data_IF_159027164474
#
_entry.id   IF_159027164474
#
_cell.length_a   1.000
_cell.length_b   1.000
_cell.length_c   1.000
_cell.angle_alpha   90.00
_cell.angle_beta   90.00
_cell.angle_gamma   90.00
#
_symmetry.space_group_name_H-M   'P 1'
#
loop_
_entity.id
_entity.type
_entity.pdbx_description
1 polymer ?
#
# COMPACT_ATOMS: atom_id res chain seq x y z
N UNK A 1 53.27 15.40 -26.31
CA UNK A 1 51.86 15.11 -27.11
C UNK A 1 50.66 14.35 -25.68
N UNK A 2 50.19 15.08 -24.62
CA UNK A 2 49.62 15.54 -23.64
C UNK A 2 48.87 14.45 -23.67
N UNK A 3 48.01 13.55 -23.05
CA UNK A 3 47.08 12.38 -22.98
C UNK A 3 45.93 13.51 -23.38
N UNK A 4 44.95 13.13 -23.88
CA UNK A 4 43.66 13.60 -23.66
C UNK A 4 43.17 13.59 -22.44
N UNK A 5 42.52 14.47 -21.40
CA UNK A 5 41.83 14.82 -20.42
C UNK A 5 40.44 13.96 -20.23
N UNK A 6 40.28 12.53 -19.60
CA UNK A 6 39.28 12.06 -19.51
C UNK A 6 37.84 12.59 -19.00
N UNK A 7 36.78 12.97 -20.62
CA UNK A 7 36.05 13.50 -19.63
C UNK A 7 35.14 13.25 -18.76
N UNK A 8 35.06 13.16 -17.31
CA UNK A 8 34.57 12.72 -16.64
C UNK A 8 32.92 12.00 -16.87
N UNK A 9 33.09 11.00 -16.38
CA UNK A 9 31.36 10.50 -17.17
C UNK A 9 30.72 10.46 -15.86
N UNK A 10 28.95 10.60 -16.34
CA UNK A 10 27.96 10.31 -15.63
C UNK A 10 28.00 8.96 -14.77
N UNK A 11 27.22 9.04 -13.72
CA UNK A 11 26.61 8.19 -12.70
C UNK A 11 25.61 8.20 -12.25
N UNK A 12 24.58 7.25 -12.91
CA UNK A 12 23.45 7.11 -12.63
C UNK A 12 23.06 5.50 -11.62
N UNK A 13 22.56 6.25 -10.18
CA UNK A 13 22.39 5.29 -9.20
C UNK A 13 21.08 4.39 -9.58
N UNK A 14 20.50 4.09 -8.67
CA UNK A 14 18.82 3.42 -9.13
C UNK A 14 17.84 4.05 -9.65
N UNK A 15 17.32 3.28 -10.76
CA UNK A 15 16.21 4.06 -11.49
C UNK A 15 14.87 2.64 -11.56
N UNK A 16 14.04 3.23 -11.41
CA UNK A 16 12.62 2.90 -11.50
C UNK A 16 12.40 2.71 -13.10
N UNK A 17 12.51 3.56 -13.69
CA UNK A 17 12.13 2.96 -15.51
C UNK A 17 13.00 4.29 -15.87
N UNK A 18 14.30 3.59 -17.03
CA UNK A 18 14.89 4.32 -17.57
C UNK A 18 14.43 4.03 -18.96
N UNK A 19 14.29 5.93 -19.35
CA UNK A 19 13.68 5.86 -20.75
C UNK A 19 14.60 6.38 -21.85
N UNK A 20 15.57 5.61 -23.00
CA UNK A 20 16.41 5.46 -24.15
C UNK A 20 15.52 5.61 -25.50
N UNK A 21 14.45 5.80 -25.76
CA UNK A 21 13.86 5.40 -26.80
C UNK A 21 14.33 6.50 -28.07
N UNK A 22 14.64 7.85 -27.32
CA UNK A 22 15.30 8.63 -27.97
C UNK A 22 16.41 9.08 -27.57
N UNK A 23 16.97 8.39 -27.14
CA UNK A 23 18.76 8.41 -26.64
C UNK A 23 19.73 8.71 -27.91
N UNK A 24 20.42 9.67 -28.08
CA UNK A 24 21.76 9.42 -28.93
C UNK A 24 23.09 8.79 -28.20
N UNK A 25 23.97 8.16 -29.35
CA UNK A 25 25.20 7.58 -28.86
C UNK A 25 26.09 8.55 -27.78
N UNK A 26 26.13 9.73 -28.17
CA UNK A 26 26.65 11.24 -27.69
C UNK A 26 26.08 11.31 -25.99
N UNK A 27 24.84 11.03 -25.80
CA UNK A 27 24.54 10.92 -24.80
C UNK A 27 24.40 9.97 -23.79
N UNK A 28 24.87 8.47 -24.10
CA UNK A 28 24.76 7.15 -23.74
C UNK A 28 26.68 7.36 -22.93
N UNK A 29 27.35 8.12 -24.25
CA UNK A 29 28.93 8.36 -24.17
C UNK A 29 29.45 8.60 -23.18
N UNK A 30 28.76 10.16 -22.16
CA UNK A 30 28.78 10.58 -20.95
C UNK A 30 28.59 9.71 -19.94
N UNK A 31 28.02 8.37 -20.11
CA UNK A 31 27.01 7.75 -19.01
C UNK A 31 28.27 6.52 -18.55
N UNK A 32 29.27 6.83 -17.29
CA UNK A 32 30.14 5.62 -17.18
C UNK A 32 29.14 4.24 -16.12
N UNK A 33 28.29 4.34 -15.45
CA UNK A 33 27.56 3.68 -15.01
C UNK A 33 26.18 3.75 -14.64
N UNK A 34 25.19 2.79 -14.76
CA UNK A 34 23.66 2.55 -14.06
C UNK A 34 23.91 1.46 -13.13
N UNK A 35 22.95 2.05 -11.61
CA UNK A 35 23.24 1.10 -10.99
C UNK A 35 21.76 0.10 -11.22
N UNK A 36 20.89 0.18 -10.09
CA UNK A 36 19.45 -1.36 -10.41
C UNK A 36 18.73 -0.57 -11.67
N UNK A 37 18.36 -0.85 -12.34
CA UNK A 37 16.67 -0.39 -13.53
C UNK A 37 15.99 -1.12 -12.55
N UNK A 38 14.97 -0.77 -12.77
CA UNK A 38 13.84 -1.62 -12.64
C UNK A 38 13.36 -2.10 -14.11
N UNK A 39 13.06 -1.26 -15.21
CA UNK A 39 13.02 -1.47 -15.99
C UNK A 39 13.53 -0.41 -17.35
N UNK A 40 13.97 -0.45 -18.84
CA UNK A 40 14.68 0.33 -19.61
C UNK A 40 13.23 0.09 -20.39
N UNK A 41 13.02 1.38 -21.47
CA UNK A 41 12.49 1.93 -22.61
C UNK A 41 13.47 1.62 -23.26
N UNK A 42 13.42 1.05 -24.44
CA UNK A 42 13.91 1.25 -25.72
C UNK A 42 13.00 1.22 -26.88
N UNK A 43 14.02 2.01 -27.79
CA UNK A 43 13.24 1.51 -29.60
C UNK A 43 14.22 1.05 -30.27
N UNK A 44 13.83 0.34 -31.20
CA UNK A 44 14.07 -0.33 -32.45
C UNK A 44 15.69 0.47 -32.80
N UNK A 45 15.34 1.68 -32.47
CA UNK A 45 16.69 1.94 -32.71
C UNK A 45 17.82 2.67 -31.83
N UNK A 46 17.48 2.49 -31.08
CA UNK A 46 18.05 2.96 -29.68
C UNK A 46 18.39 1.14 -28.55
N UNK A 47 17.69 0.20 -29.42
CA UNK A 47 18.15 -1.35 -28.85
C UNK A 47 19.87 -1.77 -29.01
N UNK A 48 20.89 -1.11 -30.30
CA UNK A 48 22.52 -1.54 -29.87
C UNK A 48 22.39 -0.71 -29.05
N UNK A 49 22.57 0.29 -28.16
CA UNK A 49 22.70 1.19 -27.55
C UNK A 49 22.69 0.25 -25.99
N UNK A 50 22.07 -0.44 -25.68
CA UNK A 50 22.01 -1.27 -24.20
C UNK A 50 23.34 -2.16 -24.39
N UNK A 51 23.46 -2.89 -25.52
CA UNK A 51 24.98 -3.28 -25.19
C UNK A 51 26.16 -2.73 -24.55
N UNK A 52 26.45 -1.21 -25.03
CA UNK A 52 26.98 -0.82 -24.63
C UNK A 52 27.11 -0.44 -23.45
N UNK A 53 25.93 -0.32 -23.03
CA UNK A 53 25.54 0.49 -21.37
C UNK A 53 26.12 -0.32 -19.51
N UNK A 54 26.42 0.11 -19.15
CA UNK A 54 26.90 -0.29 -17.87
C UNK A 54 25.64 -0.26 -16.84
N UNK A 55 25.12 -1.27 -17.07
CA UNK A 55 23.79 -1.51 -15.77
C UNK A 55 23.82 -2.10 -14.88
N UNK A 56 23.66 -2.23 -13.60
CA UNK A 56 23.80 -3.19 -12.94
C UNK A 56 22.47 -4.20 -12.71
N UNK A 57 21.80 -4.77 -12.01
CA UNK A 57 20.69 -5.47 -12.10
C UNK A 57 19.48 -4.69 -12.89
N UNK A 58 18.83 -5.03 -13.94
CA UNK A 58 17.93 -4.76 -14.98
C UNK A 58 16.83 -5.70 -14.69
N UNK A 59 16.01 -4.94 -14.18
CA UNK A 59 14.34 -6.13 -13.86
C UNK A 59 13.73 -6.31 -15.14
N UNK A 60 13.60 -5.72 -16.19
CA UNK A 60 12.98 -5.90 -17.57
C UNK A 60 13.13 -4.79 -18.62
N UNK A 61 13.09 -5.23 -19.54
CA UNK A 61 13.93 -4.45 -20.83
C UNK A 61 12.08 -4.45 -21.67
N UNK A 62 11.65 -3.23 -22.50
CA UNK A 62 10.61 -3.02 -23.18
C UNK A 62 11.01 -2.60 -24.81
N UNK A 63 10.60 -3.09 -25.52
CA UNK A 63 10.31 -2.38 -26.65
C UNK A 63 9.50 -1.47 -27.09
N UNK A 64 9.52 -0.30 -27.26
CA UNK A 64 8.53 0.80 -28.06
C UNK A 64 8.75 2.17 -28.74
N UNK A 65 8.00 2.40 -29.59
CA UNK A 65 8.47 3.56 -30.28
C UNK A 65 8.41 5.16 -29.30
N UNK A 66 9.50 5.68 -29.90
CA UNK A 66 10.04 6.96 -29.76
C UNK A 66 8.67 8.03 -29.43
N UNK A 67 7.79 7.60 -30.46
CA UNK A 67 6.49 8.44 -30.36
C UNK A 67 5.52 7.66 -29.46
N UNK A 68 5.71 6.39 -29.44
CA UNK A 68 4.34 5.90 -28.16
C UNK A 68 3.78 6.66 -26.82
N UNK A 69 2.95 6.81 -26.31
CA UNK A 69 2.55 7.57 -25.27
C UNK A 69 2.50 6.82 -24.12
N UNK A 70 3.48 7.33 -23.33
CA UNK A 70 3.60 6.94 -22.08
C UNK A 70 2.43 6.87 -20.81
N UNK A 71 1.77 5.93 -20.35
CA UNK A 71 1.10 6.03 -19.47
C UNK A 71 1.24 4.97 -18.06
N UNK A 72 1.76 5.85 -16.89
CA UNK A 72 2.07 4.89 -15.85
C UNK A 72 0.52 5.14 -15.05
N UNK A 73 0.41 3.76 -14.52
CA UNK A 73 -0.38 3.48 -13.35
C UNK A 73 -2.13 3.18 -14.25
N UNK A 74 -3.10 3.40 -14.53
CA UNK A 74 -4.64 3.37 -14.92
C UNK A 74 -4.68 3.99 -16.25
N UNK A 75 -5.06 3.17 -17.13
CA UNK A 75 -5.70 3.67 -18.20
C UNK A 75 -6.96 2.93 -18.83
N UNK A 76 -8.02 3.94 -19.14
CA UNK A 76 -9.48 3.40 -19.09
C UNK A 76 -9.67 3.56 -20.75
N UNK A 77 -10.42 2.91 -21.78
CA UNK A 77 -10.04 2.85 -22.72
C UNK A 77 -11.81 2.35 -23.12
N UNK A 78 -11.88 3.66 -23.40
CA UNK A 78 -13.65 3.75 -24.14
C UNK A 78 -14.17 4.20 -25.46
N UNK A 79 -15.35 4.07 -25.74
CA UNK A 79 -15.50 4.51 -27.23
C UNK A 79 -14.69 6.38 -27.66
N UNK A 80 -14.71 7.24 -26.43
CA UNK A 80 -14.77 8.48 -26.34
C UNK A 80 -13.31 8.77 -26.54
N UNK A 81 -12.32 7.66 -25.70
CA UNK A 81 -10.86 7.85 -26.32
C UNK A 81 -10.59 8.05 -26.63
N UNK A 82 -11.14 6.25 -27.49
CA UNK A 82 -10.50 6.06 -29.39
C UNK A 82 -10.79 7.09 -30.42
N UNK A 83 -11.96 8.04 -30.24
CA UNK A 83 -12.68 8.34 -31.08
C UNK A 83 -11.90 9.89 -30.86
N UNK A 84 -11.42 10.14 -30.06
CA UNK A 84 -10.90 11.81 -29.74
C UNK A 84 -9.29 11.53 -30.20
N UNK A 85 -8.85 10.64 -30.71
CA UNK A 85 -7.48 10.42 -30.79
C UNK A 85 -7.60 10.98 -32.09
N UNK A 86 -6.61 12.04 -32.70
CA UNK A 86 -6.09 12.52 -34.14
C UNK A 86 -5.48 11.46 -34.94
N UNK A 87 -4.96 10.18 -34.47
CA UNK A 87 -4.13 9.52 -35.01
C UNK A 87 -4.12 8.11 -34.41
N UNK A 88 -4.50 7.34 -34.50
CA UNK A 88 -4.08 5.54 -33.51
C UNK A 88 -3.01 5.48 -32.96
N UNK A 89 -3.29 5.61 -31.35
CA UNK A 89 -1.66 5.89 -30.93
C UNK A 89 -1.11 4.33 -30.85
N UNK A 90 0.38 4.35 -30.27
CA UNK A 90 1.06 3.48 -29.43
C UNK A 90 0.74 3.60 -28.74
N UNK A 91 0.50 2.89 -27.65
CA UNK A 91 0.47 3.53 -26.05
C UNK A 91 1.35 1.71 -25.33
N UNK A 92 1.93 2.46 -24.16
CA UNK A 92 2.77 1.98 -23.34
C UNK A 92 2.27 2.61 -22.11
N UNK A 93 1.39 1.15 -21.54
CA UNK A 93 1.03 1.26 -20.32
C UNK A 93 1.75 0.41 -19.45
N UNK A 94 2.11 1.23 -18.20
CA UNK A 94 2.78 0.72 -16.99
C UNK A 94 1.21 -0.03 -15.94
N UNK A 95 1.32 -0.45 -15.91
CA UNK A 95 -0.14 -0.61 -14.82
C UNK A 95 -1.37 -1.27 -15.60
N UNK A 96 -2.04 -0.68 -14.87
CA UNK A 96 -3.59 -1.16 -15.41
C UNK A 96 -4.46 -0.79 -16.83
N UNK A 97 -4.36 -1.45 -17.55
CA UNK A 97 -5.43 -1.17 -19.18
C UNK A 97 -6.23 -2.01 -18.71
N UNK A 98 -7.74 -1.05 -18.62
CA UNK A 98 -9.17 -1.47 -18.97
C UNK A 98 -9.53 -0.86 -20.20
N UNK A 99 -10.09 -2.19 -20.85
CA UNK A 99 -10.77 -1.63 -22.13
C UNK A 99 -12.43 -1.82 -21.98
N UNK A 100 -13.16 -1.11 -21.88
CA UNK A 100 -15.00 -0.70 -21.78
C UNK A 100 -15.78 -1.72 -22.39
N UNK A 101 -16.71 -2.27 -22.21
CA UNK A 101 -17.99 -3.01 -22.68
C UNK A 101 -18.32 -2.38 -23.84
N UNK A 102 -18.46 -1.05 -24.22
CA UNK A 102 -19.05 -0.59 -25.26
C UNK A 102 -18.12 -0.33 -26.47
N UNK A 103 -16.84 -0.92 -25.86
CA UNK A 103 -15.45 -0.52 -27.58
C UNK A 103 -16.20 -1.59 -28.09
N UNK A 104 -15.97 -1.60 -29.78
CA UNK A 104 -16.16 -2.55 -30.87
C UNK A 104 -14.81 -3.08 -31.24
N UNK A 105 -14.96 -4.72 -31.88
CA UNK A 105 -13.41 -4.85 -32.21
C UNK A 105 -13.00 -3.95 -33.19
N UNK A 106 -13.57 -2.95 -33.94
CA UNK A 106 -13.06 -2.29 -35.09
C UNK A 106 -13.30 -1.09 -34.51
N UNK A 107 -13.04 -0.49 -33.38
CA UNK A 107 -12.68 0.52 -33.11
C UNK A 107 -11.06 0.30 -32.68
N UNK A 108 -11.03 -0.83 -31.54
CA UNK A 108 -9.91 -1.04 -31.46
C UNK A 108 -8.90 -1.32 -32.71
N UNK A 109 -9.13 -1.94 -33.57
CA UNK A 109 -8.36 -2.24 -34.80
C UNK A 109 -7.94 -1.00 -35.52
N UNK A 110 -8.99 -0.43 -35.80
CA UNK A 110 -8.88 0.84 -36.47
C UNK A 110 -8.12 2.04 -35.35
N UNK A 111 -8.77 2.42 -34.09
CA UNK A 111 -7.93 3.28 -33.20
C UNK A 111 -7.06 2.93 -32.84
N UNK A 112 -6.19 2.01 -32.25
CA UNK A 112 -5.18 1.82 -31.57
C UNK A 112 -4.12 1.21 -32.44
N UNK A 113 -2.69 1.88 -32.69
CA UNK A 113 -1.87 1.37 -33.60
C UNK A 113 -0.96 -0.22 -32.93
N UNK A 114 -0.45 0.29 -31.53
CA UNK A 114 -0.23 -1.10 -30.96
C UNK A 114 -0.01 -0.50 -29.67
N UNK A 115 0.04 -1.43 -28.60
CA UNK A 115 -0.26 -1.78 -27.32
C UNK A 115 0.94 -2.24 -26.81
N UNK A 116 1.77 -1.77 -25.96
CA UNK A 116 3.06 -2.67 -24.90
C UNK A 116 1.94 -2.41 -23.30
N UNK A 117 1.81 -3.38 -23.03
CA UNK A 117 1.02 -3.34 -21.64
C UNK A 117 1.93 -4.14 -20.36
N UNK A 118 3.14 -3.71 -19.34
CA UNK A 118 3.58 -3.99 -18.61
C UNK A 118 2.60 -3.96 -16.98
N UNK A 119 1.51 -5.28 -16.41
CA UNK A 119 0.51 -5.00 -15.64
C UNK A 119 -0.37 -5.71 -16.11
N UNK A 120 -1.82 -5.61 -15.68
CA UNK A 120 -2.45 -5.76 -16.05
C UNK A 120 -3.73 -5.50 -17.18
N UNK A 121 -4.56 -6.28 -17.97
CA UNK A 121 -5.19 -5.82 -18.74
C UNK A 121 -6.61 -6.43 -18.32
N UNK A 122 -7.77 -5.65 -18.68
CA UNK A 122 -8.98 -5.80 -18.37
C UNK A 122 -9.87 -5.95 -19.78
N UNK A 123 -10.22 -6.44 -19.86
CA UNK A 123 -10.88 -6.78 -21.27
C UNK A 123 -12.35 -7.51 -21.53
N UNK A 124 -13.26 -7.19 -22.29
CA UNK A 124 -14.65 -7.49 -22.59
C UNK A 124 -13.92 -8.91 -23.43
N UNK A 125 -14.77 -10.51 -23.14
CA UNK A 125 -14.72 -11.43 -23.96
C UNK A 125 -14.13 -11.15 -25.09
N UNK A 126 -14.78 -10.91 -25.74
CA UNK A 126 -15.21 -10.97 -27.35
C UNK A 126 -13.90 -10.14 -28.20
N UNK A 127 -13.63 -8.99 -27.09
CA UNK A 127 -12.54 -8.25 -27.57
C UNK A 127 -11.12 -9.02 -27.67
N UNK A 128 -10.62 -9.85 -26.74
CA UNK A 128 -9.44 -10.85 -26.34
C UNK A 128 -8.64 -11.11 -27.80
N UNK A 129 -9.97 -11.02 -28.86
CA UNK A 129 -8.69 -11.87 -30.02
C UNK A 129 -8.43 -10.53 -30.46
N UNK A 130 -8.97 -9.21 -30.90
CA UNK A 130 -8.24 -7.77 -31.11
C UNK A 130 -7.44 -7.31 -30.25
N UNK A 131 -7.40 -7.34 -29.11
CA UNK A 131 -6.45 -6.79 -27.96
C UNK A 131 -4.97 -7.46 -28.51
N UNK A 132 -5.67 -8.60 -28.62
CA UNK A 132 -4.06 -9.18 -28.60
C UNK A 132 -3.72 -9.42 -29.57
N UNK A 133 -4.01 -8.92 -30.82
CA UNK A 133 -3.57 -8.67 -32.04
C UNK A 133 -2.81 -7.06 -32.03
N UNK A 134 -2.98 -6.47 -31.09
CA UNK A 134 -2.94 -5.09 -30.88
C UNK A 134 -1.32 -5.57 -29.92
N UNK A 135 -1.30 -6.31 -29.26
CA UNK A 135 0.02 -6.33 -27.80
C UNK A 135 1.04 -6.77 -28.57
N UNK A 136 1.77 -5.86 -28.66
CA UNK A 136 3.11 -6.10 -29.15
C UNK A 136 4.24 -6.68 -28.32
N UNK A 137 4.36 -6.36 -27.19
CA UNK A 137 4.93 -6.40 -26.24
C UNK A 137 4.22 -6.57 -24.68
N UNK A 138 4.26 -7.66 -23.90
CA UNK A 138 3.60 -7.98 -22.99
C UNK A 138 3.70 -8.74 -21.51
N UNK A 139 3.87 -8.15 -20.53
CA UNK A 139 4.77 -8.57 -19.30
C UNK A 139 3.33 -8.39 -18.44
N UNK A 140 2.43 -9.38 -18.06
CA UNK A 140 1.30 -9.60 -16.86
C UNK A 140 0.82 -10.44 -17.30
N UNK A 141 -0.39 -10.04 -16.62
CA UNK A 141 -1.95 -11.11 -16.64
C UNK A 141 -3.56 -10.27 -17.69
N UNK A 142 -3.96 -11.07 -18.54
CA UNK A 142 -4.94 -10.73 -19.39
C UNK A 142 -6.06 -11.33 -18.49
N UNK A 143 -7.17 -10.26 -17.61
CA UNK A 143 -8.72 -11.29 -17.09
C UNK A 143 -9.53 -10.49 -18.01
N UNK A 144 -9.96 -11.47 -18.58
CA UNK A 144 -11.08 -11.79 -19.53
C UNK A 144 -12.48 -11.35 -18.54
N UNK A 145 -13.32 -10.04 -18.81
CA UNK A 145 -14.79 -10.19 -18.01
C UNK A 145 -15.86 -10.31 -19.42
N UNK A 146 -17.36 -10.61 -18.26
CA UNK A 146 -18.45 -10.59 -19.58
C UNK A 146 -18.59 -9.16 -20.04
N UNK A 147 -19.82 -8.81 -20.79
CA UNK A 147 -20.10 -7.52 -21.25
C UNK A 147 -21.28 -7.34 -20.26
N UNK A 148 -21.86 -8.10 -19.63
CA UNK A 148 -23.05 -8.40 -19.31
C UNK A 148 -22.69 -8.52 -17.61
N UNK A 149 -21.22 -8.22 -17.39
CA UNK A 149 -20.79 -7.62 -15.88
C UNK A 149 -21.12 -6.39 -15.58
N UNK A 150 -21.77 -5.97 -14.76
CA UNK A 150 -21.60 -4.34 -14.26
C UNK A 150 -20.36 -4.24 -13.49
N UNK A 151 -19.43 -3.03 -13.78
CA UNK A 151 -17.93 -2.58 -13.30
C UNK A 151 -18.42 -1.47 -12.34
N UNK A 152 -18.05 -2.14 -11.00
CA UNK A 152 -17.64 -1.26 -10.47
C UNK A 152 -15.97 -0.75 -9.48
N UNK A 153 -16.03 0.44 -9.42
CA UNK A 153 -14.72 1.16 -8.79
C UNK A 153 -14.96 1.50 -7.65
N UNK A 154 -14.14 1.31 -6.56
CA UNK A 154 -14.00 2.05 -5.23
C UNK A 154 -14.59 0.70 -4.03
N UNK A 155 -15.18 1.71 -3.06
CA UNK A 155 -15.64 0.93 -2.65
C UNK A 155 -17.62 0.86 -2.56
N UNK A 156 -18.34 -0.67 -2.64
CA UNK A 156 -19.39 -0.70 -2.43
C UNK A 156 -19.91 -0.98 -1.22
N UNK A 157 -21.04 -1.15 -1.06
CA UNK A 157 -22.22 -1.30 0.59
C UNK A 157 -22.89 -2.59 0.45
N UNK A 158 -22.52 -3.18 0.03
CA UNK A 158 -23.70 -4.39 0.32
C UNK A 158 -24.59 -4.59 1.04
N UNK A 159 -25.58 -4.30 1.12
CA UNK A 159 -26.45 -3.93 1.92
C UNK A 159 -27.75 -4.91 0.94
N UNK A 160 -28.67 -4.48 2.02
CA UNK A 160 -30.12 -4.80 1.71
C UNK A 160 -30.77 -4.09 -0.02
N UNK A 161 -30.49 -3.00 0.45
CA UNK A 161 -30.89 -1.86 -0.68
C UNK A 161 -30.01 -2.04 -1.64
N UNK A 162 -28.85 -2.26 -1.91
CA UNK A 162 -27.87 -2.47 -2.99
C UNK A 162 -28.72 -3.51 -3.54
N UNK A 163 -28.94 -4.61 -3.00
CA UNK A 163 -29.36 -6.16 -3.82
C UNK A 163 -30.18 -5.61 -4.45
N UNK A 164 -31.52 -5.13 -3.40
CA UNK A 164 -33.13 -5.07 -4.52
C UNK A 164 -33.03 -3.84 -5.45
N UNK A 165 -31.86 -3.49 -5.61
CA UNK A 165 -31.61 -1.99 -6.65
C UNK A 165 -30.86 -3.05 -8.07
N UNK A 166 -30.19 -3.87 -7.52
CA UNK A 166 -29.86 -5.26 -9.03
C UNK A 166 -30.88 -5.42 -9.29
N UNK A 167 -30.57 -5.96 -11.14
CA UNK A 167 -31.08 -7.20 -11.73
C UNK A 167 -30.85 -8.32 -10.86
N UNK A 168 -32.10 -9.25 -11.16
CA UNK A 168 -31.79 -10.44 -10.76
C UNK A 168 -30.97 -11.18 -11.98
N UNK A 169 -29.79 -12.13 -11.52
CA UNK A 169 -28.59 -12.47 -12.33
C UNK A 169 -27.41 -11.35 -12.45
N UNK A 170 -27.32 -10.66 -11.81
CA UNK A 170 -26.30 -9.59 -11.62
C UNK A 170 -24.89 -10.25 -11.82
N UNK A 171 -23.82 -9.81 -12.69
CA UNK A 171 -22.16 -9.76 -12.44
C UNK A 171 -21.90 -8.73 -12.02
N UNK A 172 -21.06 -9.37 -11.12
CA UNK A 172 -20.03 -7.65 -10.95
C UNK A 172 -18.69 -7.87 -11.10
N UNK A 173 -18.38 -7.00 -11.78
CA UNK A 173 -16.84 -6.50 -11.51
C UNK A 173 -16.25 -5.60 -10.84
N UNK A 174 -15.57 -5.83 -9.56
CA UNK A 174 -15.62 -4.97 -8.58
C UNK A 174 -13.92 -4.74 -8.12
N UNK A 175 -13.71 -3.34 -8.65
CA UNK A 175 -12.05 -3.04 -8.49
C UNK A 175 -12.10 -1.94 -7.00
N UNK A 176 -11.72 -2.97 -6.39
CA UNK A 176 -11.68 -2.07 -4.71
C UNK A 176 -12.72 -2.95 -3.55
N UNK A 177 -13.23 -2.26 -2.72
CA UNK A 177 -13.54 -2.99 -1.19
C UNK A 177 -15.16 -3.71 -1.62
N UNK A 178 -15.70 -4.41 -1.19
CA UNK A 178 -17.16 -4.62 -1.00
C UNK A 178 -16.89 -4.81 0.50
N UNK A 179 -18.21 -4.10 1.04
CA UNK A 179 -18.66 -4.13 2.43
C UNK A 179 -19.42 -4.81 3.01
N UNK A 180 -19.78 -5.72 3.42
CA UNK A 180 -21.60 -6.50 3.55
C UNK A 180 -21.47 -6.12 5.18
N UNK A 181 -21.93 -5.36 5.89
CA UNK A 181 -22.00 -4.53 7.34
C UNK A 181 -23.27 -5.62 7.79
N UNK A 182 -24.51 -5.73 7.68
CA UNK A 182 -25.17 -6.86 8.21
C UNK A 182 -25.12 -8.29 7.57
N UNK A 183 -26.17 -9.05 8.21
CA UNK A 183 -26.63 -10.49 7.66
C UNK A 183 -27.56 -10.36 6.58
N UNK A 184 -27.37 -10.48 5.07
CA UNK A 184 -27.87 -11.14 4.38
C UNK A 184 -28.48 -11.87 3.90
N UNK A 185 -30.05 -12.19 3.16
CA UNK A 185 -30.61 -13.43 3.03
C UNK A 185 -29.83 -13.97 1.94
N UNK A 186 -29.84 -15.29 2.32
CA UNK A 186 -28.70 -16.16 1.30
C UNK A 186 -29.56 -15.83 -0.11
N UNK A 187 -30.92 -16.29 -0.10
CA UNK A 187 -31.42 -16.78 -1.31
C UNK A 187 -31.66 -15.12 -1.27
N UNK A 188 -31.93 -13.61 -1.65
CA UNK A 188 -31.35 -12.60 -1.77
C UNK A 188 -30.34 -12.05 -2.82
N UNK A 189 -29.00 -12.64 -1.92
CA UNK A 189 -27.62 -12.83 -2.56
C UNK A 189 -27.60 -13.56 -4.06
N UNK A 190 -28.17 -14.95 -3.58
CA UNK A 190 -27.95 -16.03 -4.73
C UNK A 190 -28.83 -15.55 -6.17
N UNK A 191 -30.23 -14.94 -6.01
CA UNK A 191 -31.15 -14.68 -6.37
C UNK A 191 -30.54 -13.34 -7.28
N UNK A 192 -29.88 -12.26 -6.86
CA UNK A 192 -29.47 -11.28 -7.27
C UNK A 192 -28.49 -11.05 -7.65
N UNK A 193 -26.88 -11.83 -7.16
CA UNK A 193 -25.57 -11.90 -7.77
C UNK A 193 -25.64 -13.50 -8.60
N UNK A 194 -25.06 -13.86 -9.84
CA UNK A 194 -24.57 -15.32 -10.09
C UNK A 194 -23.11 -14.79 -10.16
N UNK A 195 -22.31 -14.34 -10.02
CA UNK A 195 -20.86 -14.40 -10.14
C UNK A 195 -20.21 -12.88 -9.78
N UNK A 196 -19.25 -12.99 -9.37
CA UNK A 196 -18.80 -11.72 -8.86
C UNK A 196 -17.14 -11.82 -9.22
N UNK A 197 -15.95 -10.52 -9.62
CA UNK A 197 -14.90 -10.73 -10.11
C UNK A 197 -14.47 -9.46 -9.15
N UNK A 198 -13.56 -9.56 -7.60
CA UNK A 198 -13.05 -9.06 -7.15
C UNK A 198 -11.74 -8.49 -6.73
N UNK A 199 -11.22 -7.46 -7.30
CA UNK A 199 -10.17 -7.28 -7.05
C UNK A 199 -9.68 -5.97 -6.23
N UNK A 200 -9.62 -6.84 -5.00
CA UNK A 200 -9.03 -6.03 -3.83
C UNK A 200 -10.13 -6.43 -2.51
N UNK A 201 -11.01 -6.45 -1.53
CA UNK A 201 -11.25 -6.77 -0.58
C UNK A 201 -12.80 -7.13 -0.21
N UNK A 202 -12.93 -8.10 0.65
CA UNK A 202 -14.41 -8.16 1.15
C UNK A 202 -14.21 -8.06 2.67
N UNK A 203 -15.08 -7.20 3.33
CA UNK A 203 -15.53 -7.54 4.37
C UNK A 203 -16.69 -7.84 4.62
N UNK A 204 -17.16 -9.16 5.23
CA UNK A 204 -18.55 -9.57 5.29
C UNK A 204 -18.96 -10.03 6.64
N UNK A 205 -20.20 -9.97 7.36
CA UNK A 205 -20.56 -11.26 8.34
C UNK A 205 -20.45 -12.67 8.01
N UNK A 206 -19.70 -13.19 8.96
CA UNK A 206 -19.24 -14.83 8.85
C UNK A 206 -20.26 -15.34 8.48
N UNK A 207 -21.41 -15.06 9.00
CA UNK A 207 -22.60 -15.81 8.18
C UNK A 207 -23.09 -16.10 7.12
N UNK A 208 -22.36 -14.97 6.22
CA UNK A 208 -22.57 -14.58 4.65
C UNK A 208 -20.93 -14.98 3.80
N UNK A 209 -20.29 -15.44 4.92
CA UNK A 209 -18.86 -15.82 4.29
C UNK A 209 -18.78 -16.49 3.27
N UNK A 210 -19.36 -18.04 3.12
CA UNK A 210 -20.33 -19.39 2.24
C UNK A 210 -20.32 -18.93 1.09
N UNK A 211 -21.43 -18.21 1.24
CA UNK A 211 -22.37 -17.69 -0.07
C UNK A 211 -21.16 -16.66 -0.92
N UNK A 212 -20.96 -15.91 0.42
CA UNK A 212 -19.93 -14.59 -0.98
C UNK A 212 -18.84 -15.57 -1.29
N UNK A 213 -18.41 -16.57 -1.02
CA UNK A 213 -16.70 -17.17 -1.32
C UNK A 213 -17.77 -17.99 -2.47
N UNK A 214 -18.76 -18.61 -2.26
CA UNK A 214 -19.57 -19.40 -3.89
C UNK A 214 -19.15 -18.40 -4.75
N UNK A 215 -19.68 -17.48 -4.64
CA UNK A 215 -20.36 -16.44 -5.61
C UNK A 215 -18.82 -15.56 -6.63
N UNK A 216 -17.46 -16.04 -5.83
CA UNK A 216 -16.49 -15.78 -6.27
C UNK A 216 -15.86 -16.55 -7.57
N UNK A 217 -15.47 -15.76 -8.86
CA UNK A 217 -15.55 -16.64 -9.88
C UNK A 217 -13.98 -17.20 -9.90
N UNK A 218 -12.92 -16.51 -9.07
CA UNK A 218 -12.00 -17.32 -9.04
C UNK A 218 -10.45 -16.74 -10.27
N UNK A 219 -11.34 -15.40 -11.40
CA UNK A 219 -10.59 -15.19 -12.01
C UNK A 219 -9.66 -14.03 -11.50
N UNK A 220 -10.52 -13.08 -10.41
CA UNK A 220 -9.96 -12.04 -9.75
C UNK A 220 -8.40 -12.25 -9.07
N UNK A 221 -7.78 -13.64 -8.39
CA UNK A 221 -6.71 -14.09 -7.71
C UNK A 221 -7.61 -14.40 -6.43
N UNK A 222 -6.34 -14.23 -5.58
CA UNK A 222 -6.71 -14.57 -4.13
C UNK A 222 -7.44 -13.19 -3.28
N UNK A 223 -9.03 -13.22 -3.29
CA UNK A 223 -9.47 -12.11 -3.05
C UNK A 223 -9.25 -12.05 -0.66
N UNK A 224 -8.95 -11.43 -0.56
CA UNK A 224 -8.51 -11.22 0.97
C UNK A 224 -10.14 -10.99 1.64
N UNK A 225 -10.63 -12.17 2.80
CA UNK A 225 -12.24 -11.51 2.93
C UNK A 225 -11.75 -11.52 4.44
N UNK A 226 -12.26 -10.17 4.66
CA UNK A 226 -11.92 -10.26 6.60
C UNK A 226 -13.69 -10.45 7.13
N UNK A 227 -14.20 -11.92 7.40
CA UNK A 227 -15.35 -12.03 8.32
C UNK A 227 -15.28 -11.49 9.34
N UNK A 228 -16.56 -11.03 9.73
CA UNK A 228 -16.51 -10.53 11.54
C UNK A 228 -17.54 -11.64 11.79
N UNK A 229 -17.10 -12.27 13.21
CA UNK A 229 -17.94 -13.19 13.64
C UNK A 229 -18.99 -13.12 14.08
N UNK A 230 -19.74 -13.82 14.43
CA UNK A 230 -21.29 -13.66 14.97
C UNK A 230 -21.68 -12.86 16.28
N UNK A 231 -22.59 -12.31 15.82
CA UNK A 231 -22.46 -10.88 17.38
C UNK A 231 -21.42 -10.29 17.75
N UNK A 232 -20.40 -9.82 16.88
CA UNK A 232 -19.20 -8.87 17.02
C UNK A 232 -19.74 -7.68 16.23
N UNK A 233 -19.36 -6.55 16.87
CA UNK A 233 -19.79 -4.90 16.70
C UNK A 233 -18.31 -4.64 15.93
N UNK A 234 -18.08 -4.16 14.63
CA UNK A 234 -17.05 -4.20 13.69
C UNK A 234 -16.80 -2.87 14.26
N UNK A 235 -15.42 -2.20 14.80
CA UNK A 235 -14.79 -1.29 15.01
C UNK A 235 -13.50 -0.98 13.59
N UNK A 236 -13.41 0.23 12.96
CA UNK A 236 -12.39 0.60 11.89
C UNK A 236 -11.86 1.72 12.99
N UNK A 237 -10.72 1.91 12.16
CA UNK A 237 -9.31 2.93 12.52
C UNK A 237 -8.87 2.65 14.05
N UNK A 238 -8.83 3.45 14.56
CA UNK A 238 -7.62 3.38 16.21
C UNK A 238 -9.09 4.23 17.13
N UNK A 239 -9.08 2.83 18.46
CA UNK A 239 -10.44 3.15 19.33
C UNK A 239 -9.51 3.18 20.02
N UNK A 240 -9.87 4.17 20.40
CA UNK A 240 -9.41 4.43 22.14
C UNK A 240 -11.02 4.37 23.27
N UNK A 241 -10.48 3.31 24.30
CA UNK A 241 -11.87 2.88 24.76
C UNK A 241 -10.97 3.49 26.30
N UNK A 242 -11.51 4.36 26.92
CA UNK A 242 -11.87 5.06 28.32
C UNK A 242 -12.79 4.83 28.72
N UNK A 243 -12.80 5.40 30.59
CA UNK A 243 -14.17 5.01 30.81
C UNK A 243 -15.20 5.09 30.19
N UNK A 244 -15.39 6.65 29.63
CA UNK A 244 -16.78 6.67 28.87
C UNK A 244 -17.10 6.51 28.22
N UNK A 245 -16.09 5.64 27.22
CA UNK A 245 -16.30 5.06 26.27
C UNK A 245 -16.96 3.50 26.20
N UNK A 246 -16.24 2.81 27.48
CA UNK A 246 -17.04 1.54 28.14
C UNK A 246 -17.94 1.41 28.28
N UNK A 247 -18.68 2.86 29.40
CA UNK A 247 -19.81 3.02 29.97
C UNK A 247 -20.68 2.88 29.01
N UNK A 248 -20.37 2.99 27.65
CA UNK A 248 -21.84 3.50 26.38
C UNK A 248 -21.92 1.82 25.57
N UNK A 249 -21.06 0.82 25.95
CA UNK A 249 -20.52 -0.71 25.19
C UNK A 249 -21.37 -1.51 26.82
N UNK A 250 -21.82 -2.05 27.36
CA UNK A 250 -22.48 -2.66 28.30
C UNK A 250 -22.44 -4.29 27.65
N UNK A 251 -22.00 -5.39 27.52
CA UNK A 251 -21.73 -6.59 27.50
C UNK A 251 -21.48 -6.87 25.80
N UNK A 252 -20.61 -5.78 25.29
CA UNK A 252 -20.01 -5.73 23.84
C UNK A 252 -19.27 -6.85 23.65
N UNK A 253 -19.62 -7.69 22.04
CA UNK A 253 -18.31 -8.21 21.33
C UNK A 253 -17.78 -6.85 20.48
N UNK A 254 -16.86 -6.99 20.82
CA UNK A 254 -15.81 -5.80 19.64
C UNK A 254 -15.26 -6.53 18.39
N UNK A 255 -14.92 -6.33 17.62
CA UNK A 255 -13.69 -6.77 16.00
C UNK A 255 -13.51 -5.96 15.45
N UNK A 256 -12.27 -5.48 16.22
CA UNK A 256 -11.11 -4.21 15.55
C UNK A 256 -10.26 -4.43 14.58
N UNK A 257 -10.28 -3.73 13.94
CA UNK A 257 -9.53 -4.12 12.61
C UNK A 257 -8.29 -2.84 12.54
N UNK A 258 -8.08 -1.77 13.49
CA UNK A 258 -7.15 -0.67 13.58
C UNK A 258 -7.09 -1.07 15.45
N UNK A 259 -6.24 0.18 15.22
CA UNK A 259 -5.27 -0.03 16.65
C UNK A 259 -6.66 0.29 17.93
N UNK A 260 -6.14 -0.17 18.70
CA UNK A 260 -6.93 -0.12 19.94
C UNK A 260 -6.09 0.39 21.29
N UNK A 261 -6.54 1.16 21.75
CA UNK A 261 -5.76 1.37 23.01
C UNK A 261 -6.99 1.55 24.51
N UNK A 262 -6.73 0.99 25.51
CA UNK A 262 -7.07 1.18 26.62
C UNK A 262 -6.79 2.51 27.19
N UNK A 263 -7.27 3.08 28.00
CA UNK A 263 -7.28 4.40 28.41
C UNK A 263 -6.48 4.05 29.77
N UNK A 264 -5.93 4.68 30.44
CA UNK A 264 -5.04 5.14 31.66
C UNK A 264 -6.38 4.93 32.99
N UNK A 265 -7.72 5.50 32.79
CA UNK A 265 -8.46 5.84 33.42
C UNK A 265 -9.48 4.34 33.69
N UNK A 266 -8.98 3.34 32.68
CA UNK A 266 -10.02 2.37 32.55
C UNK A 266 -10.14 1.26 34.00
N UNK A 267 -10.54 1.56 35.03
CA UNK A 267 -10.83 0.23 35.95
C UNK A 267 -11.03 -1.31 35.41
N UNK A 268 -10.32 -2.25 36.17
CA UNK A 268 -10.41 -3.82 35.68
C UNK A 268 -12.37 -4.23 35.90
N UNK A 269 -13.33 -3.42 36.57
CA UNK A 269 -14.41 -3.93 36.72
C UNK A 269 -15.39 -3.43 35.57
N UNK A 270 -14.93 -1.76 34.93
CA UNK A 270 -15.52 -1.18 34.02
C UNK A 270 -14.94 -1.86 32.79
N UNK A 271 -13.94 -2.27 32.44
CA UNK A 271 -13.50 -3.52 31.56
C UNK A 271 -14.25 -4.96 31.43
N UNK A 272 -14.46 -5.23 32.29
CA UNK A 272 -15.40 -6.64 32.36
C UNK A 272 -16.91 -6.46 32.28
N UNK A 273 -17.74 -5.18 32.96
CA UNK A 273 -18.89 -5.09 32.33
C UNK A 273 -19.15 -4.54 31.12
N UNK A 274 -18.11 -3.65 30.76
CA UNK A 274 -18.08 -3.29 29.20
C UNK A 274 -18.13 -4.56 28.30
N UNK A 275 -17.04 -4.98 28.48
CA UNK A 275 -16.54 -5.93 26.76
C UNK A 275 -16.89 -7.66 27.15
N UNK A 276 -17.56 -8.10 26.63
CA UNK A 276 -17.97 -9.40 26.84
C UNK A 276 -16.55 -10.07 26.50
N UNK A 277 -16.30 -9.63 24.99
CA UNK A 277 -15.28 -10.62 24.37
C UNK A 277 -14.92 -9.65 23.10
N UNK A 278 -13.21 -9.38 23.21
CA UNK A 278 -12.46 -8.70 21.94
C UNK A 278 -11.58 -8.93 20.92
N UNK A 279 -11.70 -9.14 19.91
CA UNK A 279 -11.04 -9.73 18.93
C UNK A 279 -10.06 -8.43 18.02
N UNK A 280 -8.77 -8.35 17.96
CA UNK A 280 -8.25 -7.13 17.18
C UNK A 280 -7.26 -7.95 16.42
N UNK A 281 -7.33 -7.36 14.95
CA UNK A 281 -6.40 -7.74 14.10
C UNK A 281 -5.42 -7.14 13.74
N UNK A 282 -4.82 -5.80 14.86
CA UNK A 282 -4.33 -4.78 14.65
C UNK A 282 -2.91 -4.90 15.62
N UNK A 283 -3.32 -4.23 16.97
CA UNK A 283 -2.35 -3.52 18.03
C UNK A 283 -3.29 -3.37 18.98
N UNK A 284 -3.25 -4.06 20.28
CA UNK A 284 -3.38 -3.25 21.54
C UNK A 284 -2.42 -2.65 22.37
N UNK A 285 -3.23 -1.79 23.09
CA UNK A 285 -1.92 -0.89 23.93
C UNK A 285 -2.55 -0.87 24.41
N UNK A 286 -2.40 -1.02 26.12
CA UNK A 286 -3.20 -1.36 27.13
C UNK A 286 -2.51 -1.21 28.50
N UNK A 287 -3.06 -0.49 29.40
CA UNK A 287 -2.08 -0.64 31.27
C UNK A 287 -1.93 -2.15 31.59
N UNK A 288 -0.48 -2.26 32.41
CA UNK A 288 0.08 -3.41 33.00
C UNK A 288 -0.91 -3.84 33.72
N UNK A 289 -1.23 -3.02 34.13
CA UNK A 289 -2.03 -3.42 35.54
C UNK A 289 -3.85 -4.17 35.15
N UNK A 290 -4.25 -4.48 33.70
CA UNK A 290 -5.25 -4.70 33.11
C UNK A 290 -4.78 -6.28 32.00
N UNK A 291 -3.62 -6.50 32.36
CA UNK A 291 -3.22 -7.88 31.30
C UNK A 291 -4.18 -8.99 31.62
N UNK A 292 -4.58 -9.25 32.76
CA UNK A 292 -4.63 -10.12 33.03
C UNK A 292 -6.41 -10.57 32.73
N UNK A 293 -7.03 -9.15 32.98
CA UNK A 293 -8.28 -8.92 32.44
C UNK A 293 -8.02 -9.16 30.82
N UNK A 294 -7.42 -8.31 30.21
CA UNK A 294 -7.64 -8.60 28.75
C UNK A 294 -6.97 -10.17 28.44
N UNK A 295 -6.57 -10.63 28.85
CA UNK A 295 -6.31 -11.97 28.48
C UNK A 295 -7.43 -12.75 28.79
N UNK A 296 -8.08 -12.60 29.43
CA UNK A 296 -9.72 -12.94 29.32
C UNK A 296 -10.68 -12.99 28.40
N UNK A 297 -10.42 -11.94 27.33
CA UNK A 297 -11.46 -11.29 26.91
C UNK A 297 -10.94 -11.44 25.42
N UNK A 298 -9.16 -11.61 25.46
CA UNK A 298 -9.21 -10.49 24.16
C UNK A 298 -7.66 -11.66 23.98
N UNK A 299 -7.68 -12.80 22.78
CA UNK A 299 -6.58 -13.94 22.29
C UNK A 299 -5.48 -13.03 22.07
N UNK A 300 -4.43 -12.43 23.05
CA UNK A 300 -3.28 -11.49 23.46
C UNK A 300 -1.97 -13.18 22.70
N UNK A 301 -2.24 -13.91 22.44
CA UNK A 301 -1.21 -14.68 21.29
C UNK A 301 -1.61 -14.15 20.33
N UNK A 302 -2.75 -14.35 19.35
CA UNK A 302 -2.91 -13.39 18.24
C UNK A 302 -2.57 -12.34 17.77
N UNK A 303 -2.94 -11.76 19.32
CA UNK A 303 -2.89 -9.99 18.83
C UNK A 303 -1.77 -9.27 19.04
N UNK A 304 -1.35 -8.96 18.63
CA UNK A 304 0.12 -7.63 18.83
C UNK A 304 -0.36 -7.04 20.07
N UNK A 305 0.36 -6.70 21.42
CA UNK A 305 -0.43 -6.65 22.28
C UNK A 305 0.88 -6.17 23.22
N UNK A 306 0.71 -4.81 23.21
CA UNK A 306 1.88 -3.33 24.03
C UNK A 306 0.77 -3.10 25.28
N UNK A 307 1.59 -4.04 26.47
CA UNK A 307 1.34 -3.52 27.92
C UNK A 307 1.99 -3.13 28.80
N UNK A 308 1.92 -1.52 28.94
CA UNK A 308 2.47 -0.03 29.54
C UNK A 308 2.54 0.11 30.59
N UNK A 309 3.67 0.42 31.38
CA UNK A 309 3.92 0.80 32.56
C UNK A 309 4.25 2.64 32.90
N UNK A 310 3.59 3.23 33.63
CA UNK A 310 3.69 4.57 34.19
C UNK A 310 2.87 5.34 32.59
N UNK A 311 3.48 6.97 32.33
CA UNK A 311 3.12 7.72 31.07
C UNK A 311 3.20 6.73 29.91
N UNK A 312 1.86 6.63 29.15
CA UNK A 312 1.84 6.26 27.90
C UNK A 312 2.28 8.26 27.04
N UNK A 313 3.56 7.93 26.29
CA UNK A 313 4.12 8.60 25.47
C UNK A 313 3.79 8.19 23.61
N UNK A 314 2.18 7.93 23.01
CA UNK A 314 1.98 7.84 22.14
C UNK A 314 2.49 8.92 20.94
N UNK A 315 3.08 8.33 20.16
CA UNK A 315 3.40 9.34 18.54
C UNK A 315 2.65 8.37 17.62
N UNK A 316 1.77 9.09 17.12
CA UNK A 316 1.05 8.92 16.00
C UNK A 316 1.05 9.73 14.66
N UNK A 317 1.61 11.00 15.06
CA UNK A 317 2.15 12.02 14.29
C UNK A 317 3.65 12.41 14.52
N UNK A 318 4.18 13.10 13.46
CA UNK A 318 5.19 13.57 13.16
C UNK A 318 5.91 14.23 14.77
N UNK A 319 6.71 13.65 15.54
CA UNK A 319 6.58 14.77 17.12
C UNK A 319 8.47 14.83 17.32
N UNK A 320 8.69 15.81 17.84
CA UNK A 320 9.79 16.20 18.64
C UNK A 320 10.02 16.11 19.87
N UNK A 321 10.75 15.30 19.87
CA UNK A 321 10.64 15.34 21.90
C UNK A 321 11.81 15.93 22.65
N UNK A 322 11.52 17.05 23.36
CA UNK A 322 12.48 17.75 23.74
C UNK A 322 12.46 17.54 25.36
N UNK A 323 13.63 18.09 26.42
CA UNK A 323 13.93 18.05 27.35
C UNK A 323 12.95 18.53 27.73
N UNK A 324 11.91 19.25 27.98
CA UNK A 324 11.16 19.80 29.15
C UNK A 324 9.89 18.66 29.03
N UNK A 325 9.66 18.09 27.93
CA UNK A 325 8.70 16.81 28.02
C UNK A 325 8.91 16.01 29.13
N UNK A 326 10.61 16.52 29.88
CA UNK A 326 10.11 15.17 31.01
C UNK A 326 10.55 16.00 32.15
N UNK A 327 10.24 17.04 32.53
CA UNK A 327 10.11 17.96 33.40
C UNK A 327 8.90 17.82 34.25
N UNK A 328 7.57 17.44 33.94
CA UNK A 328 6.20 16.74 34.09
C UNK A 328 6.16 15.48 34.06
N UNK A 329 6.37 14.83 33.71
CA UNK A 329 6.49 13.01 33.54
C UNK A 329 6.77 12.51 35.26
N UNK A 330 5.50 12.22 35.71
CA UNK A 330 5.23 11.79 36.66
C UNK A 330 5.93 10.44 37.14
N UNK A 331 7.12 10.32 37.15
CA UNK A 331 7.51 8.55 37.05
C UNK A 331 8.20 8.31 35.67
N UNK A 332 8.01 7.53 35.40
CA UNK A 332 8.65 6.65 34.08
C UNK A 332 7.47 6.42 33.16
N UNK A 333 7.86 6.86 31.63
CA UNK A 333 6.91 6.51 30.54
C UNK A 333 7.22 5.41 29.78
N UNK A 334 6.21 4.69 29.26
CA UNK A 334 6.32 4.07 28.29
C UNK A 334 5.92 4.83 26.84
N UNK A 335 7.15 4.62 25.68
CA UNK A 335 6.94 5.53 24.59
C UNK A 335 6.87 3.87 23.77
N UNK A 336 5.88 4.68 22.61
CA UNK A 336 5.15 3.65 21.48
C UNK A 336 5.29 4.86 20.51
N UNK A 337 6.50 4.37 19.30
CA UNK A 337 6.21 5.13 18.49
C UNK A 337 5.68 4.18 16.81
N UNK A 338 4.54 5.10 16.14
CA UNK A 338 3.99 4.62 15.31
C UNK A 338 3.99 5.42 14.46
N UNK A 339 4.97 6.71 14.14
CA UNK A 339 5.43 7.54 13.53
C UNK A 339 6.36 7.82 12.87
N UNK A 340 6.83 9.02 12.85
CA UNK A 340 8.49 9.84 13.18
C UNK A 340 8.46 10.24 14.35
N UNK A 341 9.23 9.41 15.32
CA UNK A 341 10.25 10.29 16.60
C UNK A 341 11.48 10.77 16.17
N UNK A 342 11.48 12.30 16.70
CA UNK A 342 12.86 13.08 16.21
C UNK A 342 13.18 13.62 17.62
N UNK A 343 14.07 13.21 18.29
CA UNK A 343 15.05 13.33 19.73
C UNK A 343 15.66 14.65 19.33
N UNK A 344 15.40 15.78 20.05
CA UNK A 344 16.44 16.80 19.97
C UNK A 344 17.94 16.27 20.75
N UNK A 345 18.59 16.39 20.03
CA UNK A 345 19.90 16.46 20.45
C UNK A 345 19.93 16.80 21.93
N UNK A 346 19.75 18.02 22.68
CA UNK A 346 19.74 18.23 23.69
C UNK A 346 19.37 17.25 24.71
N UNK A 347 18.14 16.21 24.44
CA UNK A 347 18.04 15.48 25.37
C UNK A 347 18.96 14.43 25.54
N UNK A 348 19.59 14.48 26.84
CA UNK A 348 20.17 13.86 27.73
C UNK A 348 20.39 12.30 27.38
N UNK A 349 21.07 11.53 27.12
CA UNK A 349 21.14 9.94 26.51
C UNK A 349 20.60 9.47 28.19
N UNK A 350 21.03 9.91 29.23
CA UNK A 350 20.86 9.00 30.37
C UNK A 350 19.27 10.04 31.03
N UNK A 351 18.87 10.85 30.63
CA UNK A 351 17.52 11.31 30.88
C UNK A 351 16.33 10.27 30.50
N UNK A 352 16.67 9.70 28.94
CA UNK A 352 16.01 8.69 28.21
C UNK A 352 16.14 7.54 28.81
N UNK A 353 17.37 7.17 29.72
CA UNK A 353 17.49 5.53 29.94
C UNK A 353 16.83 5.52 31.21
N UNK A 354 16.75 6.50 32.39
CA UNK A 354 16.37 6.75 33.57
C UNK A 354 14.95 7.11 33.39
N UNK A 355 14.16 7.87 32.52
CA UNK A 355 12.77 8.39 32.66
C UNK A 355 11.72 7.33 31.93
N UNK A 356 12.24 6.68 30.44
CA UNK A 356 11.69 5.46 29.84
C UNK A 356 11.73 4.21 30.40
N UNK A 357 10.57 3.28 30.72
CA UNK A 357 10.53 2.28 30.97
C UNK A 357 10.93 1.38 30.09
N UNK A 358 10.26 1.81 28.39
CA UNK A 358 10.34 0.85 27.29
C UNK A 358 9.83 1.92 26.43
N UNK A 359 10.49 0.97 25.14
CA UNK A 359 11.01 1.81 24.13
C UNK A 359 9.99 0.95 23.03
N UNK A 360 8.79 1.16 22.36
CA UNK A 360 8.47 0.08 21.15
C UNK A 360 8.44 1.14 19.95
N UNK A 361 9.00 0.45 18.76
CA UNK A 361 9.20 1.52 17.59
C UNK A 361 8.87 0.39 16.45
N UNK A 362 7.44 1.12 15.61
CA UNK A 362 6.92 0.72 14.68
C UNK A 362 7.50 1.50 13.94
N UNK A 363 7.52 2.43 13.52
CA UNK A 363 7.90 3.27 12.50
C UNK A 363 9.04 4.13 12.58
N UNK A 364 9.48 4.80 13.24
CA UNK A 364 11.03 5.42 12.82
C UNK A 364 11.42 6.53 14.16
N UNK A 365 12.42 6.56 14.58
CA UNK A 365 12.79 6.96 15.19
C UNK A 365 14.43 7.93 14.91
N UNK A 366 14.62 8.69 15.22
CA UNK A 366 15.81 9.58 14.80
C UNK A 366 16.38 10.18 16.02
N UNK A 367 17.48 10.22 16.49
CA UNK A 367 18.13 10.46 17.00
C UNK A 367 19.84 10.30 17.11
N UNK A 368 20.75 10.85 18.07
CA UNK A 368 22.46 10.84 18.11
C UNK A 368 22.63 9.38 18.41
N UNK A 369 23.67 8.88 17.94
CA UNK A 369 24.59 7.75 17.94
C UNK A 369 24.18 7.33 20.00
N UNK A 370 24.63 8.23 20.97
CA UNK A 370 24.32 8.27 22.01
C UNK A 370 23.14 7.88 22.59
N UNK A 371 22.12 8.89 21.98
CA UNK A 371 20.45 8.57 22.47
C UNK A 371 20.05 7.51 21.75
N UNK A 372 20.59 6.77 20.74
CA UNK A 372 20.55 5.55 20.25
C UNK A 372 20.27 4.24 21.28
N UNK A 373 22.05 4.21 21.70
CA UNK A 373 22.53 3.54 22.97
C UNK A 373 21.25 3.22 24.30
N UNK A 374 20.74 4.57 24.04
CA UNK A 374 19.58 4.43 25.62
C UNK A 374 18.41 4.52 25.09
N UNK A 375 18.02 4.56 24.17
CA UNK A 375 16.50 3.86 23.57
C UNK A 375 16.75 2.45 23.22
N UNK A 376 17.91 1.83 22.87
CA UNK A 376 18.07 0.42 22.38
C UNK A 376 17.94 -0.33 23.89
N UNK A 377 18.37 0.19 24.56
CA UNK A 377 18.57 -0.55 26.06
C UNK A 377 17.12 -0.81 26.75
N UNK A 378 16.75 -0.04 26.05
CA UNK A 378 14.52 0.28 27.15
C UNK A 378 14.03 -0.48 25.69
N UNK A 379 14.24 -0.60 24.08
CA UNK A 379 13.53 -1.64 23.36
C UNK A 379 12.46 -2.53 23.96
N UNK A 380 11.31 -2.67 23.34
CA UNK A 380 10.71 -3.80 23.22
C UNK A 380 10.05 -4.21 21.89
N UNK A 381 9.31 -3.86 21.42
CA UNK A 381 8.77 -4.05 19.81
C UNK A 381 10.04 -3.49 19.04
N UNK A 382 10.32 -3.49 17.77
CA UNK A 382 11.07 -2.96 17.08
C UNK A 382 10.77 -3.27 15.68
N UNK A 383 9.79 -2.89 14.91
CA UNK A 383 9.64 -3.18 13.79
C UNK A 383 10.08 -1.92 12.54
N UNK A 384 10.60 -0.66 13.27
CA UNK A 384 10.57 0.21 12.52
C UNK A 384 12.25 0.76 12.47
N UNK A 385 12.83 1.59 12.27
CA UNK A 385 14.03 2.27 12.10
C UNK A 385 14.45 2.94 12.55
N UNK A 386 15.98 3.04 13.50
CA UNK A 386 16.73 3.42 14.01
C UNK A 386 17.49 4.53 13.04
N UNK A 387 17.38 5.86 13.24
CA UNK A 387 18.19 6.71 12.26
C UNK A 387 18.93 7.73 12.81
N UNK A 388 20.39 7.74 12.95
CA UNK A 388 20.96 8.44 13.25
C UNK A 388 21.13 9.76 12.67
N UNK A 389 20.77 10.65 13.39
CA UNK A 389 21.02 12.03 13.30
C UNK A 389 22.15 12.87 13.39
N UNK A 390 23.47 12.56 13.16
CA UNK A 390 24.60 13.21 13.27
C UNK A 390 25.22 12.35 12.12
N UNK A 391 24.29 11.47 11.60
CA UNK A 391 25.20 10.78 10.60
C UNK A 391 24.70 11.94 9.57
N UNK A 392 25.49 12.79 8.67
CA UNK A 392 24.78 13.95 7.88
C UNK A 392 23.77 12.48 7.18
N UNK A 393 22.29 13.18 7.02
CA UNK A 393 21.93 12.58 5.75
C UNK A 393 22.61 12.03 4.73
N UNK A 394 22.85 11.42 3.91
CA UNK A 394 22.80 11.48 2.57
C UNK A 394 21.72 11.93 2.35
N UNK A 395 21.64 13.24 2.53
CA UNK A 395 22.08 14.37 2.23
C UNK A 395 23.21 13.97 1.38
N UNK A 396 23.51 12.97 0.12
CA UNK A 396 23.93 13.81 -1.03
C UNK A 396 23.50 15.60 -0.77
N UNK A 397 23.90 15.93 0.45
CA UNK A 397 24.95 17.15 -0.15
C UNK A 397 25.60 17.02 -1.78
N UNK A 398 24.68 17.04 -2.80
CA UNK A 398 25.36 17.68 -3.47
C UNK A 398 26.40 18.75 -3.30
N UNK A 399 27.25 18.16 -2.63
CA UNK A 399 28.72 18.41 -4.02
C UNK A 399 27.93 17.96 -5.31
N UNK A 400 27.60 19.28 -6.00
CA UNK A 400 27.46 18.99 -7.68
C UNK A 400 28.73 18.42 -8.00
N UNK A 401 29.35 17.15 -7.63
CA UNK A 401 29.83 16.10 -7.94
C UNK A 401 29.14 16.21 -9.48
N UNK A 402 29.36 17.24 -10.76
CA UNK A 402 28.41 17.20 -11.74
C UNK A 402 27.75 16.33 -12.35
N UNK A 403 28.51 15.25 -12.27
CA UNK A 403 28.45 13.72 -12.72
C UNK A 403 27.77 12.98 -12.14
N UNK A 404 26.52 13.06 -10.87
CA UNK A 404 26.00 11.75 -10.28
C UNK A 404 24.40 12.27 -10.36
N UNK A 405 23.81 11.47 -10.77
CA UNK A 405 21.99 11.44 -10.51
C UNK A 405 21.79 10.47 -9.76
N UNK A 406 21.07 11.10 -8.98
CA UNK A 406 20.19 10.28 -7.73
C UNK A 406 19.27 9.47 -7.99
N UNK A 407 18.71 8.51 -6.98
CA UNK A 407 18.04 7.60 -7.36
C UNK A 407 16.33 7.98 -7.91
N UNK A 408 15.64 7.79 -9.03
CA UNK A 408 15.28 8.49 -9.92
C UNK A 408 13.97 7.32 -10.09
N UNK A 409 12.51 7.64 -9.55
CA UNK A 409 11.73 6.87 -10.16
C UNK A 409 11.23 6.83 -12.17
N UNK A 410 11.67 7.73 -12.66
CA UNK A 410 11.74 7.63 -14.21
C UNK A 410 12.64 9.16 -14.79
N UNK A 411 13.48 8.06 -15.49
CA UNK A 411 14.89 8.89 -15.65
C UNK A 411 14.54 8.48 -17.71
N UNK A 412 14.21 10.14 -18.32
CA UNK A 412 14.81 10.06 -19.57
C UNK A 412 16.12 10.75 -20.41
N UNK A 413 16.67 9.79 -20.90
CA UNK A 413 17.76 10.27 -21.58
C UNK A 413 17.85 10.64 -22.76
#
# INVERSE_FOLDING_TARGET
>A
MTAPEAVPKKIISNVGTLDIRSASPETLAGIGKVGNVGMILYSPETAPLLAGMNIGNLGMSVEASADAQMITGELEIDSSYIKNQPKPPELLVLGRLIIKPEVTAEEIENGLEKLVVCGLVLCPEPLMGVVRAKLSDFEGKILPYSESMQFVKGKITLDQSYLEGLEDNSQLLVMGKIDAPEVLAEELLTRKITSMHVMGKISCREENLATLRSLLDGKGGEVKIDAIPAGFEPMEGHLLLDAFALGNLPGKKLYCTGVVQIGEDVEPTTLDQALETLQINNLLICPIALREMIAEKCDVLKTKTIFYEGELLLVNDPLELIPSRFDYLEGKATLVVRDLLTISPDVDPKMLAERLHKVHNMEAIRCTPEQMGAIQARMGLNEGALIDSTAKEEKKEEKKEENKIGNVGHLKL
#
